data_IF_653858957622
#
_entry.id   IF_653858957622
#
_cell.length_a   1.000
_cell.length_b   1.000
_cell.length_c   1.000
_cell.angle_alpha   90.00
_cell.angle_beta   90.00
_cell.angle_gamma   90.00
#
_symmetry.space_group_name_H-M   'P 1'
#
loop_
_entity.id
_entity.type
_entity.pdbx_description
1 polymer ?
#
# COMPACT_ATOMS: atom_id res chain seq x y z
N UNK A 1 22.05 33.10 28.23
CA UNK A 1 22.04 30.95 27.83
C UNK A 1 20.77 30.56 28.16
N UNK A 2 20.01 30.21 27.69
CA UNK A 2 19.01 29.78 27.93
C UNK A 2 19.30 28.41 27.03
N UNK A 3 18.67 27.27 28.02
CA UNK A 3 18.62 25.45 27.79
C UNK A 3 17.31 25.28 27.97
N UNK A 4 16.93 24.70 27.01
CA UNK A 4 15.31 23.66 27.12
C UNK A 4 14.43 23.53 27.43
N UNK A 5 13.40 22.39 26.84
CA UNK A 5 12.82 21.80 27.00
C UNK A 5 11.36 21.75 26.10
N UNK A 6 11.82 20.54 25.55
CA UNK A 6 9.99 19.31 25.39
C UNK A 6 9.25 19.78 24.52
N UNK A 7 9.07 19.15 23.49
CA UNK A 7 8.20 18.43 22.51
C UNK A 7 6.67 18.87 23.30
N UNK A 8 6.07 18.58 22.22
CA UNK A 8 4.33 18.37 22.10
C UNK A 8 3.90 19.15 22.02
N UNK A 9 2.68 19.48 21.27
CA UNK A 9 1.16 19.95 21.55
C UNK A 9 0.78 21.32 20.92
N UNK A 10 -0.69 21.07 19.85
CA UNK A 10 -1.69 21.63 19.85
C UNK A 10 -1.94 22.73 19.11
N UNK A 11 -3.10 23.27 18.17
CA UNK A 11 -4.94 22.92 18.83
C UNK A 11 -5.70 23.23 17.37
N UNK A 12 -6.66 22.82 17.29
CA UNK A 12 -7.79 23.08 16.55
C UNK A 12 -7.85 22.70 15.01
N UNK A 13 -8.37 21.81 14.38
CA UNK A 13 -9.90 21.46 13.49
C UNK A 13 -11.06 21.45 14.43
N UNK A 14 -12.25 22.47 14.14
CA UNK A 14 -13.71 21.92 14.90
C UNK A 14 -14.28 22.12 13.52
N UNK A 15 -15.37 20.94 13.59
CA UNK A 15 -16.31 20.81 12.55
C UNK A 15 -15.97 19.60 11.88
N UNK A 16 -18.00 18.63 11.96
CA UNK A 16 -18.32 17.85 11.28
C UNK A 16 -18.07 16.51 11.61
N UNK A 17 -18.39 15.86 11.73
CA UNK A 17 -18.84 14.27 11.61
C UNK A 17 -18.81 14.00 10.00
N UNK A 18 -17.85 12.96 10.12
CA UNK A 18 -17.75 12.36 9.09
C UNK A 18 -17.95 10.35 9.21
N UNK A 19 -18.73 9.88 9.19
CA UNK A 19 -18.55 8.30 8.78
C UNK A 19 -17.81 7.71 7.89
N UNK A 20 -16.45 7.43 8.32
CA UNK A 20 -15.64 7.12 6.91
C UNK A 20 -13.59 6.30 7.52
N UNK A 21 -14.11 5.67 8.57
CA UNK A 21 -12.81 5.12 8.67
C UNK A 21 -12.28 3.90 7.60
N UNK A 22 -13.17 3.36 6.81
CA UNK A 22 -12.50 2.71 5.89
C UNK A 22 -12.67 2.75 4.56
N UNK A 23 -11.75 3.94 4.26
CA UNK A 23 -11.19 4.27 2.85
C UNK A 23 -9.62 4.96 2.79
N UNK A 24 -8.97 4.38 3.77
CA UNK A 24 -7.32 4.82 4.01
C UNK A 24 -6.56 4.39 2.82
N UNK A 25 -6.81 3.07 1.57
CA UNK A 25 -6.78 2.72 1.18
C UNK A 25 -6.76 2.73 -0.22
N UNK A 26 -8.14 3.17 -0.24
CA UNK A 26 -8.55 2.91 -1.87
C UNK A 26 -8.27 4.01 -2.83
N UNK A 27 -7.28 3.25 -3.76
CA UNK A 27 -7.06 4.43 -5.04
C UNK A 27 -7.63 4.96 -5.98
N UNK A 28 -6.99 6.23 -6.67
CA UNK A 28 -8.12 6.36 -7.88
C UNK A 28 -7.71 5.09 -9.16
N UNK A 29 -7.62 5.11 -10.06
CA UNK A 29 -7.51 4.40 -11.19
C UNK A 29 -5.96 5.32 -11.51
N UNK A 30 -5.05 5.02 -11.73
CA UNK A 30 -3.87 5.44 -12.27
C UNK A 30 -3.70 4.81 -13.56
N UNK A 31 -3.29 6.03 -14.66
CA UNK A 31 -2.89 5.37 -16.50
C UNK A 31 -1.62 5.13 -16.47
N UNK A 32 -0.92 4.49 -15.11
CA UNK A 32 0.52 3.48 -15.50
C UNK A 32 -0.15 2.23 -15.94
N UNK A 33 0.76 1.25 -17.01
CA UNK A 33 0.24 0.06 -16.76
C UNK A 33 0.25 -1.16 -15.87
N UNK A 34 -0.51 -1.48 -15.54
CA UNK A 34 -0.53 -2.58 -15.01
C UNK A 34 -0.26 -3.70 -15.24
N UNK A 35 0.72 -4.45 -14.52
CA UNK A 35 1.37 -5.79 -15.02
C UNK A 35 0.19 -6.91 -13.92
N UNK A 36 0.09 -7.72 -14.52
CA UNK A 36 -0.56 -8.78 -13.93
C UNK A 36 0.39 -9.84 -13.21
N UNK A 37 -0.08 -10.33 -12.02
CA UNK A 37 1.09 -11.01 -10.92
C UNK A 37 -0.22 -12.59 -10.71
N UNK A 38 0.50 -13.22 -10.69
CA UNK A 38 -0.04 -15.04 -10.49
C UNK A 38 0.21 -15.39 -9.41
N UNK A 39 -0.17 -15.42 -7.85
CA UNK A 39 0.41 -15.82 -7.02
C UNK A 39 0.33 -17.58 -6.52
N UNK A 40 1.22 -17.86 -5.73
CA UNK A 40 1.44 -19.58 -5.59
C UNK A 40 0.11 -20.30 -4.86
N UNK A 41 -0.73 -19.14 -4.58
CA UNK A 41 -1.65 -19.60 -3.75
C UNK A 41 -3.31 -19.45 -4.46
N UNK A 42 -3.11 -19.29 -6.21
CA UNK A 42 -4.02 -18.88 -6.45
C UNK A 42 -4.59 -17.98 -7.07
N UNK A 43 -4.43 -16.85 -6.27
CA UNK A 43 -4.70 -15.31 -6.73
C UNK A 43 -4.30 -14.98 -7.62
N UNK A 44 -4.84 -13.89 -7.95
CA UNK A 44 -4.23 -13.05 -9.04
C UNK A 44 -4.68 -11.12 -8.61
N UNK A 45 -3.47 -10.55 -9.32
CA UNK A 45 -3.56 -9.23 -9.23
C UNK A 45 -2.99 -8.43 -10.32
N UNK A 46 -3.47 -6.92 -10.34
CA UNK A 46 -2.59 -6.37 -11.16
C UNK A 46 -1.93 -5.68 -10.52
N UNK A 47 -0.72 -4.78 -10.39
CA UNK A 47 -0.47 -3.87 -10.24
C UNK A 47 0.74 -3.08 -10.79
N UNK A 48 0.76 -1.74 -10.68
CA UNK A 48 1.72 -0.56 -11.28
C UNK A 48 2.38 -0.15 -10.23
N UNK A 49 4.05 0.24 -9.99
CA UNK A 49 4.56 0.89 -9.55
C UNK A 49 4.37 2.58 -9.96
N UNK A 50 4.87 3.29 -9.27
CA UNK A 50 4.71 5.06 -9.32
C UNK A 50 6.33 5.23 -9.74
N UNK A 51 6.35 6.12 -10.87
CA UNK A 51 7.97 5.99 -11.57
C UNK A 51 8.74 7.00 -10.06
N UNK A 52 8.25 6.91 -9.65
CA UNK A 52 9.26 7.66 -8.06
C UNK A 52 9.38 6.71 -7.57
N UNK A 53 8.72 5.57 -7.29
CA UNK A 53 8.82 4.54 -6.45
C UNK A 53 8.46 4.76 -5.18
N UNK A 54 7.69 5.84 -4.78
CA UNK A 54 6.76 6.12 -3.66
C UNK A 54 5.66 4.98 -3.15
N UNK A 55 4.84 4.62 -4.15
CA UNK A 55 4.00 4.41 -4.30
C UNK A 55 3.38 3.20 -5.26
N UNK A 56 2.49 2.35 -4.53
CA UNK A 56 2.03 1.17 -5.76
C UNK A 56 0.95 1.65 -5.73
N UNK A 57 0.44 1.28 -6.97
CA UNK A 57 -1.79 0.42 -6.92
C UNK A 57 -1.59 -0.72 -6.91
N UNK A 58 -2.41 -1.53 -6.99
CA UNK A 58 -2.52 -2.74 -6.64
C UNK A 58 -4.45 -2.99 -6.93
N UNK A 59 -4.66 -3.86 -8.18
CA UNK A 59 -5.98 -3.93 -8.18
C UNK A 59 -6.32 -5.57 -8.28
N UNK A 60 -7.19 -6.16 -7.11
CA UNK A 60 -7.60 -7.45 -6.82
C UNK A 60 -9.00 -7.25 -6.97
N UNK A 61 -9.26 -8.33 -7.81
CA UNK A 61 -11.15 -8.05 -7.79
C UNK A 61 -11.74 -7.47 -8.53
N UNK A 62 -10.85 -6.13 -9.35
CA UNK A 62 -11.66 -4.93 -9.71
C UNK A 62 -11.78 -3.84 -8.83
N UNK A 63 -11.02 -4.49 -7.44
CA UNK A 63 -10.59 -3.14 -6.25
C UNK A 63 -9.48 -2.62 -6.35
N UNK A 64 -9.52 -1.01 -6.52
CA UNK A 64 -8.43 -0.41 -6.54
C UNK A 64 -7.40 -0.27 -5.18
N UNK A 65 -6.70 -0.23 -4.85
CA UNK A 65 -5.66 0.02 -3.72
C UNK A 65 -4.37 0.63 -3.83
N UNK A 66 -4.23 2.06 -3.27
CA UNK A 66 -3.18 2.49 -3.00
C UNK A 66 -2.03 2.49 -1.73
N UNK A 67 -0.89 1.95 -2.20
CA UNK A 67 0.13 1.39 -1.06
C UNK A 67 1.29 3.08 -1.27
N UNK A 68 1.76 2.74 -0.25
CA UNK A 68 2.65 4.26 0.39
C UNK A 68 4.12 2.76 0.95
N UNK A 69 4.98 2.97 0.08
CA UNK A 69 6.87 2.20 -0.06
C UNK A 69 7.03 3.17 1.69
N UNK A 70 7.18 2.00 2.44
CA UNK A 70 8.00 1.99 3.54
C UNK A 70 9.36 2.36 3.43
N UNK A 71 10.39 3.32 4.66
CA UNK A 71 11.01 3.73 4.69
C UNK A 71 11.93 2.71 4.51
N UNK A 72 12.96 2.99 3.47
CA UNK A 72 14.44 2.19 3.12
C UNK A 72 14.09 0.70 3.09
N UNK A 73 12.97 0.23 2.50
CA UNK A 73 12.63 -1.22 1.68
C UNK A 73 12.31 -1.22 0.29
N UNK A 74 11.59 -2.14 0.30
CA UNK A 74 11.06 -2.15 -1.35
C UNK A 74 9.37 -2.77 -0.94
N UNK A 75 8.97 -2.72 -0.04
CA UNK A 75 7.91 -2.67 1.29
C UNK A 75 6.76 -1.59 1.05
N UNK A 76 5.42 -2.40 0.33
CA UNK A 76 4.49 -0.56 -0.03
C UNK A 76 3.56 -1.60 0.67
N UNK A 77 2.98 -0.45 1.58
CA UNK A 77 1.52 -0.81 2.09
C UNK A 77 0.44 -0.56 2.40
N UNK A 78 -0.65 -0.31 3.04
CA UNK A 78 -2.06 0.34 3.38
C UNK A 78 -2.54 -0.41 4.20
N UNK A 79 -3.23 -0.21 4.99
CA UNK A 79 -3.33 -1.12 6.16
C UNK A 79 -4.01 -2.23 6.25
N UNK A 80 -4.81 -2.57 5.24
CA UNK A 80 -5.62 -3.63 5.00
C UNK A 80 -4.19 -4.67 3.68
N UNK A 81 -3.38 -4.53 2.99
CA UNK A 81 -2.72 -4.84 2.13
C UNK A 81 -1.44 -4.58 2.16
N UNK A 82 -0.16 -5.69 1.98
CA UNK A 82 1.27 -5.29 1.71
C UNK A 82 1.60 -5.68 1.33
N UNK A 83 2.67 -5.17 -0.21
CA UNK A 83 3.27 -6.01 -1.08
C UNK A 83 4.56 -5.68 -1.36
N UNK A 84 5.16 -6.03 -1.11
CA UNK A 84 6.67 -6.53 -1.60
C UNK A 84 7.40 -6.66 -2.59
N UNK A 85 7.85 -5.63 -2.79
CA UNK A 85 8.71 -6.41 -4.31
C UNK A 85 9.99 -6.85 -4.34
N UNK A 86 10.38 -8.20 -4.62
CA UNK A 86 11.36 -8.99 -4.42
C UNK A 86 12.04 -8.97 -6.31
N UNK A 87 13.27 -9.40 -6.06
CA UNK A 87 14.34 -9.80 -7.56
C UNK A 87 13.25 -10.98 -8.47
N UNK A 88 12.34 -11.42 -7.87
CA UNK A 88 11.51 -12.43 -8.75
C UNK A 88 9.96 -12.18 -9.39
N UNK A 89 10.11 -10.79 -8.42
CA UNK A 89 8.44 -10.66 -8.32
C UNK A 89 8.01 -10.02 -7.48
N UNK A 90 6.80 -10.62 -6.71
CA UNK A 90 6.35 -9.64 -5.42
C UNK A 90 5.66 -10.91 -4.43
N UNK A 91 5.76 -10.08 -3.03
CA UNK A 91 5.27 -10.94 -2.22
C UNK A 91 3.70 -10.12 -1.44
N UNK A 92 2.65 -10.55 -1.66
CA UNK A 92 1.21 -10.25 -1.54
C UNK A 92 0.95 -10.85 -0.14
N UNK A 93 0.50 -9.76 0.92
CA UNK A 93 -0.22 -10.00 2.25
C UNK A 93 -1.25 -9.59 2.63
N UNK A 94 -2.34 -9.69 2.75
CA UNK A 94 -3.81 -9.20 3.00
C UNK A 94 -3.51 -9.83 4.75
N UNK A 95 -4.28 -8.52 5.21
CA UNK A 95 -4.56 -8.27 6.92
C UNK A 95 -5.23 -9.49 7.02
N UNK A 96 -4.99 -10.10 7.74
CA UNK A 96 -5.76 -11.58 8.50
C UNK A 96 -4.95 -13.19 7.76
N UNK A 97 -3.96 -13.16 6.68
CA UNK A 97 -3.54 -13.75 5.55
C UNK A 97 -2.63 -14.37 6.64
N UNK A 98 -2.35 -15.34 6.71
CA UNK A 98 -1.55 -16.55 7.59
C UNK A 98 0.08 -16.46 7.29
N UNK A 99 0.35 -15.88 5.91
CA UNK A 99 1.62 -15.87 5.30
C UNK A 99 1.37 -14.83 4.09
N UNK A 100 2.44 -14.46 3.61
CA UNK A 100 2.67 -13.33 2.41
C UNK A 100 2.62 -14.59 1.21
N UNK A 101 2.01 -15.07 -0.07
CA UNK A 101 1.91 -15.52 -1.00
C UNK A 101 3.01 -14.95 -2.07
N UNK A 102 3.73 -15.84 -2.79
CA UNK A 102 5.05 -15.14 -3.62
C UNK A 102 4.14 -15.39 -4.90
N UNK A 103 4.77 -14.43 -5.50
CA UNK A 103 3.53 -13.39 -7.19
C UNK A 103 4.66 -13.56 -7.96
N UNK A 104 4.02 -13.90 -9.39
CA UNK A 104 5.23 -13.86 -10.58
C UNK A 104 4.31 -12.99 -11.37
N UNK A 105 5.14 -12.36 -11.94
CA UNK A 105 4.44 -11.35 -13.40
C UNK A 105 3.97 -12.82 -14.13
N UNK A 106 2.04 -12.29 -14.34
CA UNK A 106 2.19 -13.31 -15.94
C UNK A 106 3.09 -12.88 -17.17
N UNK A 107 3.77 -13.74 -17.65
CA UNK A 107 4.29 -13.15 -18.87
C UNK A 107 3.37 -13.71 -20.18
#
# INVERSE_FOLDING_TARGET
>A
MYSTLIGSTIRRFAGLVAVGLLSACQGTPSPAPLTEYHCADGRRFAAAYAADGKTAQVVVDGMHFQLQREAGGERYQCSELSLERTADGARLQFAGAPRPAACHPAR
#
